data_IF_385449237221
#
_entry.id   IF_385449237221
#
_cell.length_a   1.000
_cell.length_b   1.000
_cell.length_c   1.000
_cell.angle_alpha   90.00
_cell.angle_beta   90.00
_cell.angle_gamma   90.00
#
_symmetry.space_group_name_H-M   'P 1'
#
loop_
_entity.id
_entity.type
_entity.pdbx_description
1 polymer ?
#
# COMPACT_ATOMS: atom_id res chain seq x y z
N UNK A 1 15.63 -6.74 1.73
CA UNK A 1 14.82 -5.84 1.55
C UNK A 1 14.22 -5.94 2.59
N UNK A 2 13.55 -4.38 2.75
CA UNK A 2 12.61 -4.34 4.32
C UNK A 2 11.51 -3.51 3.76
N UNK A 3 9.80 -4.00 3.84
CA UNK A 3 9.22 -2.96 3.26
C UNK A 3 7.94 -3.00 4.79
N UNK A 4 7.75 -1.42 4.96
CA UNK A 4 6.76 -1.22 5.72
C UNK A 4 5.37 -1.71 4.86
N UNK A 5 4.59 -1.96 4.94
CA UNK A 5 2.91 -2.28 4.51
C UNK A 5 2.10 -1.86 5.63
N UNK A 6 1.05 -0.43 4.83
CA UNK A 6 0.29 -0.17 5.63
C UNK A 6 -0.91 -1.48 5.30
N UNK A 7 -1.40 -1.67 6.01
CA UNK A 7 -2.36 -2.99 5.53
C UNK A 7 -3.55 -3.03 6.41
N UNK A 8 -4.74 -3.09 6.26
CA UNK A 8 -5.65 -3.49 7.21
C UNK A 8 -6.18 -5.06 7.67
N UNK A 9 -5.03 -5.64 8.01
CA UNK A 9 -5.20 -7.07 8.04
C UNK A 9 -6.08 -7.65 9.49
N UNK A 10 -6.97 -8.93 9.26
CA UNK A 10 -8.15 -9.32 9.76
C UNK A 10 -7.70 -11.04 9.50
N UNK A 11 -8.35 -11.42 10.68
CA UNK A 11 -8.73 -13.17 10.68
C UNK A 11 -9.33 -13.57 9.44
N UNK A 12 -10.19 -12.83 8.90
CA UNK A 12 -10.61 -13.45 7.06
C UNK A 12 -9.37 -14.03 6.25
N UNK A 13 -9.79 -15.07 5.56
CA UNK A 13 -9.31 -15.49 4.37
C UNK A 13 -8.75 -14.47 3.30
N UNK A 14 -10.20 -13.34 3.26
CA UNK A 14 -10.02 -12.03 2.31
C UNK A 14 -8.61 -11.32 2.67
N UNK A 15 -7.87 -11.43 3.78
CA UNK A 15 -6.85 -10.73 4.14
C UNK A 15 -5.51 -11.50 4.34
N UNK A 16 -6.09 -12.92 4.72
CA UNK A 16 -5.12 -13.30 4.96
C UNK A 16 -4.08 -14.12 3.74
N UNK A 17 -4.79 -14.33 2.52
CA UNK A 17 -4.39 -14.87 1.23
C UNK A 17 -3.43 -14.11 1.43
N UNK A 18 -2.63 -12.79 1.09
CA UNK A 18 -1.63 -12.30 1.26
C UNK A 18 -0.32 -12.33 2.00
N UNK A 19 -0.81 -12.91 3.37
CA UNK A 19 0.37 -13.82 4.05
C UNK A 19 1.23 -15.02 3.40
N UNK A 20 0.01 -15.38 2.60
CA UNK A 20 0.23 -16.99 2.52
C UNK A 20 0.94 -16.56 0.92
N UNK A 21 0.55 -15.93 0.26
CA UNK A 21 0.92 -15.71 -1.36
C UNK A 21 1.79 -15.06 -1.74
N UNK A 22 1.75 -13.50 -0.80
CA UNK A 22 2.81 -12.56 -1.03
C UNK A 22 3.94 -12.39 -0.18
N UNK A 23 3.52 -12.59 0.94
CA UNK A 23 4.07 -12.11 2.21
C UNK A 23 5.47 -13.60 2.10
N UNK A 24 4.49 -14.74 1.98
CA UNK A 24 5.85 -16.13 1.97
C UNK A 24 6.93 -16.16 0.87
N UNK A 25 6.20 -15.93 0.02
CA UNK A 25 7.08 -15.83 -1.65
C UNK A 25 8.24 -15.02 -1.27
N UNK A 26 7.77 -13.72 -0.88
CA UNK A 26 8.88 -12.43 -0.10
C UNK A 26 9.87 -12.81 0.00
N UNK A 27 9.53 -13.91 1.36
CA UNK A 27 10.09 -14.10 2.51
C UNK A 27 11.31 -15.24 1.74
N UNK A 28 10.62 -16.08 1.06
CA UNK A 28 11.29 -17.19 0.23
C UNK A 28 13.12 -16.21 -0.43
N UNK A 29 12.58 -14.73 -0.77
CA UNK A 29 13.47 -14.07 -1.56
C UNK A 29 14.29 -12.84 -0.58
N UNK A 30 14.08 -13.20 0.78
CA UNK A 30 14.92 -12.59 1.98
C UNK A 30 14.36 -11.03 2.01
N UNK A 31 12.97 -11.22 1.56
CA UNK A 31 12.13 -9.72 1.49
C UNK A 31 11.55 -9.69 2.69
N UNK A 32 11.71 -8.79 3.85
CA UNK A 32 10.69 -9.04 5.31
C UNK A 32 9.64 -7.92 4.83
N UNK A 33 8.31 -8.29 5.67
CA UNK A 33 7.22 -7.17 5.36
C UNK A 33 6.80 -7.05 7.00
N UNK A 34 7.35 -5.73 7.10
CA UNK A 34 6.60 -5.21 8.35
C UNK A 34 5.19 -4.78 8.21
N UNK A 35 3.97 -5.04 9.05
CA UNK A 35 2.95 -4.51 8.45
C UNK A 35 2.03 -3.57 9.77
N UNK A 36 1.88 -2.20 9.61
CA UNK A 36 1.29 -1.78 10.23
C UNK A 36 0.05 -1.69 9.87
N UNK A 37 -0.86 -2.02 10.87
CA UNK A 37 -2.51 -2.67 10.89
C UNK A 37 -3.16 -1.62 11.55
N UNK A 38 -3.65 -0.31 10.83
CA UNK A 38 -4.73 0.78 11.23
C UNK A 38 -6.01 0.38 11.89
N UNK A 39 -6.18 -0.99 11.91
CA UNK A 39 -7.26 -1.88 12.46
C UNK A 39 -6.64 -1.75 14.46
N UNK A 40 -5.21 -1.74 14.71
CA UNK A 40 -5.29 -2.12 16.11
C UNK A 40 -5.29 -0.42 16.85
N UNK A 41 -5.62 0.64 16.30
CA UNK A 41 -5.80 2.01 16.24
C UNK A 41 -7.05 2.37 16.52
N UNK A 42 -7.13 3.31 18.01
CA UNK A 42 -8.65 3.80 18.54
C UNK A 42 -8.45 4.84 17.00
N UNK A 43 -8.11 5.23 16.04
CA UNK A 43 -8.83 6.17 15.49
C UNK A 43 -8.05 6.30 13.89
N UNK A 44 -8.34 6.47 12.86
CA UNK A 44 -7.30 6.75 11.84
C UNK A 44 -6.43 7.72 11.86
N UNK A 45 -6.68 8.49 12.61
CA UNK A 45 -5.80 9.43 13.00
C UNK A 45 -4.53 9.37 13.39
N UNK A 46 -4.76 8.62 14.43
CA UNK A 46 -3.18 7.79 15.36
C UNK A 46 -2.95 6.59 14.51
N UNK A 47 -3.72 6.01 13.51
CA UNK A 47 -2.71 4.99 12.53
C UNK A 47 -1.53 6.05 11.47
N UNK A 48 -2.23 7.15 11.12
CA UNK A 48 -1.72 7.72 9.89
C UNK A 48 -0.50 8.95 10.88
N UNK A 49 -0.70 9.33 11.99
CA UNK A 49 0.58 10.00 12.58
C UNK A 49 1.76 8.72 12.83
N UNK A 50 1.52 7.50 13.72
CA UNK A 50 2.42 6.75 14.34
C UNK A 50 2.98 6.30 12.31
N UNK A 51 1.93 6.17 11.46
CA UNK A 51 2.71 6.06 10.42
C UNK A 51 3.89 6.93 9.93
N UNK A 52 3.72 8.26 9.70
CA UNK A 52 5.21 9.58 9.81
C UNK A 52 5.97 9.33 10.60
N UNK A 53 5.32 9.37 11.50
CA UNK A 53 6.55 8.81 12.68
C UNK A 53 7.38 7.83 12.76
N UNK A 54 6.77 6.45 12.24
CA UNK A 54 7.55 5.04 12.22
C UNK A 54 8.68 5.68 10.79
N UNK A 55 8.25 6.05 10.08
CA UNK A 55 8.74 6.70 8.38
C UNK A 55 9.83 7.36 8.61
N UNK A 56 9.65 8.91 9.40
CA UNK A 56 10.55 9.87 9.89
C UNK A 56 11.90 9.41 10.28
N UNK A 57 11.32 8.03 11.70
CA UNK A 57 12.54 7.94 13.05
C UNK A 57 13.05 6.58 12.25
N UNK A 58 12.54 6.05 11.59
CA UNK A 58 13.50 4.88 10.62
C UNK A 58 13.78 5.11 9.29
N UNK A 59 13.94 6.24 8.59
CA UNK A 59 14.18 6.34 7.30
C UNK A 59 15.11 5.43 6.61
N UNK A 60 16.02 5.06 7.35
CA UNK A 60 16.87 4.15 6.77
C UNK A 60 16.62 2.69 6.97
N UNK A 61 15.64 2.22 7.37
CA UNK A 61 15.24 1.03 7.87
C UNK A 61 14.48 0.30 6.60
N UNK A 62 13.64 1.22 6.12
CA UNK A 62 12.53 0.61 5.19
C UNK A 62 13.26 0.75 3.84
N UNK A 63 12.86 0.04 2.89
CA UNK A 63 13.83 0.05 1.28
C UNK A 63 12.26 0.72 0.35
N UNK A 64 11.35 0.03 1.23
CA UNK A 64 9.56 0.42 0.44
C UNK A 64 8.96 1.00 1.26
N UNK A 65 8.11 1.61 1.15
CA UNK A 65 6.38 1.69 1.85
C UNK A 65 5.33 1.23 1.04
N UNK A 66 4.94 0.76 1.55
CA UNK A 66 3.84 -0.05 0.11
C UNK A 66 2.04 0.38 1.08
N UNK A 67 0.97 0.30 0.32
CA UNK A 67 -0.37 0.03 0.71
C UNK A 67 -1.34 -0.69 -0.41
N UNK A 68 -2.06 -0.98 0.55
CA UNK A 68 -3.36 -1.41 -0.20
C UNK A 68 -4.91 -0.69 -0.07
N UNK A 69 -4.70 -0.25 1.37
CA UNK A 69 -5.35 0.63 1.66
C UNK A 69 -5.89 1.97 0.61
N UNK A 70 -7.91 2.11 1.26
CA UNK A 70 -7.93 3.25 0.52
C UNK A 70 -7.66 4.77 0.98
N UNK A 71 -8.52 5.60 0.63
CA UNK A 71 -8.27 7.37 1.11
C UNK A 71 -9.57 7.06 2.86
N UNK A 72 -9.87 5.73 3.03
CA UNK A 72 -11.03 5.88 3.87
C UNK A 72 -9.82 5.88 5.52
N UNK A 73 -8.59 4.68 5.23
CA UNK A 73 -7.83 4.85 6.05
C UNK A 73 -6.31 4.97 5.86
N UNK A 74 -6.00 5.76 4.58
CA UNK A 74 -4.72 5.97 4.70
C UNK A 74 -5.01 7.61 3.95
N UNK A 75 -4.84 8.65 4.60
CA UNK A 75 -5.08 9.97 4.39
C UNK A 75 -4.58 10.76 3.82
N UNK A 76 -4.74 11.69 2.77
CA UNK A 76 -4.38 12.40 1.76
C UNK A 76 -3.42 13.72 2.65
N UNK A 77 -3.33 13.96 3.56
CA UNK A 77 -2.52 14.80 4.25
C UNK A 77 -1.20 13.88 5.12
N UNK A 78 -1.58 12.61 5.10
CA UNK A 78 -0.38 11.99 5.51
C UNK A 78 0.56 11.20 4.18
N UNK A 79 -0.13 11.32 2.98
CA UNK A 79 0.69 11.30 1.90
C UNK A 79 1.90 12.34 1.31
N UNK A 80 0.88 13.32 1.81
CA UNK A 80 1.36 15.24 2.20
C UNK A 80 2.53 15.17 2.97
N UNK A 81 2.11 14.59 3.69
CA UNK A 81 3.47 14.89 4.72
C UNK A 81 4.91 14.01 4.83
N UNK A 82 4.55 12.83 3.56
CA UNK A 82 5.84 11.96 3.50
C UNK A 82 6.36 12.37 2.20
N UNK A 83 5.54 13.23 1.96
CA UNK A 83 6.44 13.42 0.28
C UNK A 83 8.09 13.51 0.03
N UNK A 84 8.42 14.05 1.05
CA UNK A 84 9.89 14.59 1.27
C UNK A 84 10.57 13.73 1.67
N UNK A 85 9.88 12.16 2.52
CA UNK A 85 11.03 11.02 2.69
C UNK A 85 11.31 10.72 1.39
N UNK A 86 12.63 10.59 1.59
CA UNK A 86 13.08 9.65 -0.06
C UNK A 86 13.22 8.10 0.15
N UNK A 87 11.45 7.59 0.37
CA UNK A 87 11.35 6.00 0.54
C UNK A 87 10.52 5.82 -0.90
N UNK A 88 10.84 4.94 -1.48
CA UNK A 88 9.77 4.59 -2.89
C UNK A 88 8.66 4.17 -2.06
N UNK A 89 7.16 4.59 -3.10
CA UNK A 89 6.06 4.31 -2.56
C UNK A 89 5.03 3.37 -3.73
N UNK A 90 4.75 2.02 -3.10
CA UNK A 90 3.83 1.53 -3.69
C UNK A 90 2.43 1.75 -3.01
N UNK A 91 1.47 1.98 -4.11
CA UNK A 91 0.20 1.29 -4.16
C UNK A 91 -0.31 0.16 -5.11
N UNK A 92 -0.62 -1.06 -4.29
CA UNK A 92 -1.15 -2.33 -5.00
C UNK A 92 -2.34 -2.52 -4.61
N UNK A 93 -3.32 -2.15 -5.79
CA UNK A 93 -4.95 -1.95 -5.98
C UNK A 93 -5.17 -3.78 -6.38
N UNK A 94 -5.74 -4.31 -5.47
CA UNK A 94 -6.31 -5.82 -5.69
C UNK A 94 -7.95 -5.88 -6.05
N UNK A 95 -7.99 -6.26 -7.14
CA UNK A 95 -9.41 -6.23 -7.45
C UNK A 95 -10.66 -6.37 -7.00
N UNK A 96 -10.87 -4.82 -7.88
CA UNK A 96 -12.44 -4.76 -8.12
C UNK A 96 -12.68 -3.61 -8.92
N UNK A 97 -13.97 -3.49 -9.68
CA UNK A 97 -14.06 -2.19 -10.48
C UNK A 97 -14.87 -1.19 -9.70
N UNK A 98 -14.95 -1.30 -8.43
CA UNK A 98 -15.35 -0.18 -7.41
C UNK A 98 -13.81 0.32 -6.49
N UNK A 99 -12.80 -0.10 -7.23
CA UNK A 99 -11.42 0.00 -6.45
C UNK A 99 -10.87 1.22 -6.71
N UNK A 100 -11.31 1.92 -7.74
CA UNK A 100 -10.25 2.93 -8.61
C UNK A 100 -10.35 3.88 -7.41
N UNK A 101 -11.94 4.37 -7.24
CA UNK A 101 -12.68 5.32 -6.71
C UNK A 101 -11.94 5.58 -4.97
N UNK A 102 -12.21 4.32 -4.50
CA UNK A 102 -11.24 4.64 -2.73
C UNK A 102 -9.79 5.12 -3.07
N UNK A 103 -9.05 4.79 -4.13
CA UNK A 103 -7.60 5.12 -3.88
C UNK A 103 -7.46 6.63 -4.81
N UNK A 104 -8.60 7.36 -5.35
CA UNK A 104 -8.52 8.54 -6.54
C UNK A 104 -7.33 9.37 -5.63
N UNK A 105 -8.07 9.60 -3.57
CA UNK A 105 -7.48 10.59 -3.72
C UNK A 105 -6.00 10.38 -2.99
N UNK A 106 -5.54 9.57 -3.36
CA UNK A 106 -3.76 8.99 -2.71
C UNK A 106 -3.31 8.61 -3.91
N UNK A 107 -3.75 7.97 -4.75
CA UNK A 107 -3.00 7.41 -5.92
C UNK A 107 -1.86 7.80 -6.27
N UNK A 108 -2.58 9.54 -6.82
CA UNK A 108 -1.14 10.30 -7.50
C UNK A 108 0.40 10.54 -6.44
N UNK A 109 0.07 10.14 -5.26
CA UNK A 109 1.52 10.48 -4.14
C UNK A 109 2.10 9.56 -4.31
N UNK A 110 1.80 8.47 -4.97
CA UNK A 110 2.26 6.82 -4.72
C UNK A 110 3.49 6.87 -6.23
N UNK A 111 5.03 6.17 -5.75
CA UNK A 111 5.62 6.53 -7.04
C UNK A 111 5.61 5.05 -8.50
N UNK A 112 4.59 4.26 -7.65
CA UNK A 112 3.89 3.37 -8.62
C UNK A 112 2.69 3.08 -8.19
N UNK A 113 1.81 2.87 -9.29
CA UNK A 113 0.56 2.20 -8.67
C UNK A 113 0.43 0.37 -9.83
N UNK A 114 0.45 -0.65 -8.99
CA UNK A 114 0.61 -1.66 -9.34
C UNK A 114 -1.32 -2.23 -8.74
N UNK A 115 -1.49 -2.13 -10.19
CA UNK A 115 -2.84 -3.17 -10.91
C UNK A 115 -3.03 -4.35 -10.90
N UNK A 116 -4.20 -5.01 -10.56
CA UNK A 116 -4.12 -6.35 -10.44
C UNK A 116 -5.02 -6.95 -11.60
N UNK A 117 -6.06 -5.72 -11.87
CA UNK A 117 -7.09 -5.71 -13.07
C UNK A 117 -6.54 -4.94 -14.52
N UNK A 118 -6.35 -5.27 -15.16
CA UNK A 118 -6.32 -4.41 -16.53
C UNK A 118 -7.07 -3.85 -16.82
N UNK A 119 -8.42 -3.70 -16.81
CA UNK A 119 -9.49 -2.62 -16.74
C UNK A 119 -9.53 -1.46 -16.18
N UNK A 120 -9.50 -1.38 -14.94
CA UNK A 120 -8.91 0.05 -13.99
C UNK A 120 -7.73 0.96 -15.00
N UNK A 121 -6.66 0.52 -15.36
CA UNK A 121 -5.79 0.64 -15.38
C UNK A 121 -5.83 2.17 -16.38
N UNK A 122 -7.15 2.55 -17.61
CA UNK A 122 -6.87 3.74 -17.89
C UNK A 122 -7.95 4.70 -17.16
N UNK A 123 -8.75 4.56 -16.01
CA UNK A 123 -8.81 5.51 -14.59
C UNK A 123 -7.78 5.92 -13.82
N UNK A 124 -7.07 5.15 -13.67
CA UNK A 124 -5.42 5.51 -13.03
C UNK A 124 -4.87 6.42 -13.95
N UNK A 125 -4.74 6.23 -14.96
CA UNK A 125 -4.02 6.74 -16.14
C UNK A 125 -4.26 8.52 -16.17
N UNK A 126 -5.81 8.52 -16.03
CA UNK A 126 -6.37 10.11 -16.25
C UNK A 126 -5.94 10.88 -14.98
N UNK A 127 -5.63 10.23 -13.82
CA UNK A 127 -5.26 10.99 -12.71
C UNK A 127 -3.44 10.88 -12.86
N UNK A 128 -3.10 10.58 -13.62
CA UNK A 128 -1.30 10.89 -13.95
C UNK A 128 -0.38 9.82 -13.28
N UNK A 129 -1.26 8.31 -12.66
CA UNK A 129 -0.54 7.71 -11.70
C UNK A 129 0.76 6.82 -12.75
N UNK A 130 1.96 6.51 -12.31
CA UNK A 130 2.59 5.50 -13.21
C UNK A 130 2.22 4.28 -12.53
N UNK A 131 2.07 3.72 -13.52
CA UNK A 131 1.57 2.40 -13.23
C UNK A 131 1.74 0.96 -14.10
N UNK A 132 2.00 -0.08 -12.97
CA UNK A 132 2.35 -1.11 -13.89
C UNK A 132 1.47 -2.09 -13.54
N UNK A 133 0.63 -3.56 -14.52
CA UNK A 133 0.07 -4.20 -14.66
C UNK A 133 0.48 -5.39 -14.55
N UNK A 134 0.66 -5.94 -13.37
CA UNK A 134 1.00 -7.12 -12.67
C UNK A 134 -0.82 -8.58 -12.27
N UNK A 135 -0.67 -9.34 -12.46
CA UNK A 135 -1.77 -10.51 -11.83
C UNK A 135 -1.23 -10.92 -10.71
N UNK A 136 -2.24 -11.15 -9.81
CA UNK A 136 -1.95 -11.78 -8.09
C UNK A 136 -1.81 -12.94 -8.25
N UNK A 137 -2.42 -13.55 -9.45
CA UNK A 137 -2.72 -15.10 -9.74
C UNK A 137 -2.51 -15.33 -10.93
N UNK A 138 -1.36 -16.34 -11.46
CA UNK A 138 -0.86 -16.78 -12.83
C UNK A 138 -2.27 -17.95 -12.61
N UNK A 139 -3.19 -17.65 -14.28
CA UNK A 139 -3.15 -18.29 -14.41
C UNK A 139 -2.16 -20.16 -15.09
#
# INVERSE_FOLDING_TARGET
MKILYFFKEDDTYMTQWQRVHIFDELKHHNVNITVLNPSKYETVCQANEDLINLLRYNKDHYDLFMNCCGSDLLLPETMEALKDLSIPKLLICFDNLHAPYIHKDIAPFFDLVWLTSFETKSIFQKWGCNIIFLPYAAN
#
